data_IF_255208449830
#
_entry.id   IF_255208449830
#
_cell.length_a   1.000
_cell.length_b   1.000
_cell.length_c   1.000
_cell.angle_alpha   90.00
_cell.angle_beta   90.00
_cell.angle_gamma   90.00
#
_symmetry.space_group_name_H-M   'P 1'
#
loop_
_entity.id
_entity.type
_entity.pdbx_description
1 polymer ?
#
# COMPACT_ATOMS: atom_id res chain seq x y z
N UNK A 1 2.14 -10.66 -12.75
CA UNK A 1 2.11 -8.80 -11.80
C UNK A 1 1.88 -9.35 -10.53
N UNK A 2 1.98 -8.64 -9.23
CA UNK A 2 1.06 -9.08 -8.19
C UNK A 2 1.17 -7.54 -7.58
N UNK A 3 0.26 -7.73 -6.34
CA UNK A 3 -0.16 -6.39 -5.71
C UNK A 3 -0.63 -6.16 -4.46
N UNK A 4 -0.45 -5.69 -3.63
CA UNK A 4 -1.59 -5.36 -1.94
C UNK A 4 -2.76 -4.91 -2.11
N UNK A 5 -3.16 -4.59 -1.09
CA UNK A 5 -4.55 -3.64 -1.24
C UNK A 5 -3.74 -2.46 -1.22
N UNK A 6 -4.30 -2.02 -2.30
CA UNK A 6 -4.35 -0.38 -2.69
C UNK A 6 -5.71 0.08 -3.81
N UNK A 7 -6.20 1.04 -3.11
CA UNK A 7 -7.50 2.20 -3.55
C UNK A 7 -6.95 2.64 -4.96
N UNK A 8 -6.47 3.39 -4.79
CA UNK A 8 -5.01 3.75 -6.31
C UNK A 8 -5.30 3.34 -6.93
N UNK A 9 -4.70 1.62 -7.06
CA UNK A 9 -4.59 0.87 -8.13
C UNK A 9 -5.99 0.49 -8.50
N UNK A 10 -7.00 0.10 -7.77
CA UNK A 10 -8.22 -0.19 -7.75
C UNK A 10 -9.02 1.41 -8.73
N UNK A 11 -8.57 2.43 -8.51
CA UNK A 11 -8.99 3.41 -9.34
C UNK A 11 -8.59 4.13 -10.66
N UNK A 12 -7.03 3.71 -10.57
CA UNK A 12 -6.41 3.80 -12.01
C UNK A 12 -7.12 3.02 -13.41
N UNK A 13 -7.59 1.85 -12.72
CA UNK A 13 -8.43 0.94 -13.63
C UNK A 13 -7.38 -0.40 -14.23
N UNK A 14 -6.15 -0.16 -13.66
CA UNK A 14 -5.15 -0.77 -14.52
C UNK A 14 -5.52 -2.26 -14.08
N UNK A 15 -5.78 -2.99 -13.15
CA UNK A 15 -6.34 -4.63 -12.85
C UNK A 15 -6.61 -5.05 -13.63
N UNK A 16 -7.88 -4.54 -14.60
CA UNK A 16 -8.36 -5.04 -15.61
C UNK A 16 -8.34 -5.21 -17.11
N UNK A 17 -6.77 -3.80 -17.21
CA UNK A 17 -6.01 -3.61 -18.63
C UNK A 17 -5.41 -4.91 -18.55
N UNK A 18 -4.86 -5.21 -17.32
CA UNK A 18 -3.96 -6.73 -16.80
C UNK A 18 -4.30 -7.88 -17.69
N UNK A 19 -5.41 -7.77 -17.11
CA UNK A 19 -6.65 -9.42 -17.55
C UNK A 19 -6.91 -9.07 -19.03
N UNK A 20 -7.17 -8.19 -19.34
CA UNK A 20 -7.49 -8.19 -20.95
C UNK A 20 -6.28 -8.09 -21.89
N UNK A 21 -5.45 -7.95 -21.32
CA UNK A 21 -4.26 -8.21 -22.16
C UNK A 21 -3.56 -9.50 -22.18
N UNK A 22 -4.30 -10.21 -21.26
CA UNK A 22 -3.55 -12.00 -20.77
C UNK A 22 -2.03 -11.78 -19.73
N UNK A 23 -2.03 -10.91 -19.27
CA UNK A 23 -0.71 -10.70 -17.82
C UNK A 23 -0.80 -11.93 -16.94
N UNK A 24 -0.40 -12.29 -16.75
CA UNK A 24 -0.35 -13.08 -15.72
C UNK A 24 -0.78 -12.71 -14.12
N UNK A 25 -1.63 -12.87 -13.15
CA UNK A 25 -1.98 -12.08 -12.12
C UNK A 25 -1.94 -12.76 -11.09
N UNK A 26 -1.25 -12.31 -9.82
CA UNK A 26 -1.63 -12.71 -8.66
C UNK A 26 -2.50 -12.08 -8.03
N UNK A 27 -3.68 -12.48 -7.22
CA UNK A 27 -4.52 -11.22 -6.98
C UNK A 27 -5.55 -12.09 -6.26
N UNK A 28 -5.41 -11.73 -4.61
CA UNK A 28 -5.59 -12.45 -3.35
C UNK A 28 -6.99 -12.00 -3.39
N UNK A 29 -7.78 -11.00 -3.68
CA UNK A 29 -9.00 -10.53 -4.16
C UNK A 29 -10.27 -11.37 -4.53
N UNK A 30 -9.68 -12.44 -5.72
CA UNK A 30 -10.36 -13.55 -6.26
C UNK A 30 -10.91 -14.52 -5.31
N UNK A 31 -9.79 -14.72 -4.13
CA UNK A 31 -9.90 -16.24 -3.33
C UNK A 31 -10.74 -15.84 -2.17
N UNK A 32 -11.43 -16.67 -2.11
CA UNK A 32 -12.37 -16.44 -0.92
C UNK A 32 -12.44 -16.75 0.72
N UNK A 33 -11.22 -18.16 0.54
CA UNK A 33 -11.00 -18.66 1.73
C UNK A 33 -9.26 -17.92 2.49
N UNK A 34 -9.63 -17.06 3.40
CA UNK A 34 -8.71 -16.72 4.55
C UNK A 34 -7.11 -17.63 4.23
N UNK A 35 -7.05 -18.75 4.24
CA UNK A 35 -5.90 -19.35 4.38
C UNK A 35 -5.47 -19.21 2.79
N UNK A 36 -5.94 -19.02 1.48
CA UNK A 36 -5.71 -19.29 0.32
C UNK A 36 -5.21 -17.97 -0.17
N UNK A 37 -5.70 -16.92 0.51
CA UNK A 37 -5.24 -15.76 0.41
C UNK A 37 -4.15 -15.02 0.57
N UNK A 38 -3.98 -15.85 1.74
CA UNK A 38 -2.10 -15.68 2.13
C UNK A 38 -1.15 -16.49 1.56
N UNK A 39 -1.62 -17.12 1.22
CA UNK A 39 -0.97 -18.31 0.22
C UNK A 39 -0.42 -17.14 -1.33
N UNK A 40 -1.57 -16.28 -1.99
CA UNK A 40 -1.91 -15.60 -3.07
C UNK A 40 -0.77 -14.20 -2.80
N UNK A 41 -1.08 -13.32 -1.61
CA UNK A 41 0.11 -12.94 -1.00
C UNK A 41 1.73 -12.70 -1.26
N UNK A 42 1.91 -14.26 -0.46
CA UNK A 42 3.31 -14.59 -0.36
C UNK A 42 3.42 -14.54 -1.83
N UNK A 43 2.58 -15.39 -2.78
CA UNK A 43 2.99 -15.45 -4.21
C UNK A 43 2.99 -14.30 -4.64
N UNK A 44 2.30 -12.94 -4.55
CA UNK A 44 2.27 -11.80 -5.30
C UNK A 44 3.93 -11.46 -5.11
N UNK A 45 4.59 -11.94 -4.15
CA UNK A 45 5.80 -11.27 -3.59
C UNK A 45 7.20 -11.69 -4.49
N UNK A 46 6.45 -12.89 -5.04
CA UNK A 46 7.45 -13.70 -6.18
C UNK A 46 7.28 -13.12 -7.25
N UNK A 47 6.51 -12.12 -7.85
CA UNK A 47 5.92 -11.56 -9.35
C UNK A 47 7.40 -10.93 -9.74
N UNK A 48 7.14 -10.57 -11.35
CA UNK A 48 8.37 -10.08 -11.76
C UNK A 48 8.15 -8.49 -11.54
N UNK A 49 6.41 -8.20 -11.39
CA UNK A 49 6.60 -6.51 -10.65
C UNK A 49 5.48 -7.07 -9.96
N UNK A 50 5.36 -5.53 -8.84
CA UNK A 50 4.20 -5.37 -7.84
C UNK A 50 4.13 -4.08 -7.98
N UNK A 51 2.41 -3.69 -7.94
CA UNK A 51 2.13 -2.48 -8.11
C UNK A 51 1.64 -2.68 -6.77
N UNK A 52 1.77 -1.24 -6.13
CA UNK A 52 1.69 -0.81 -4.97
C UNK A 52 1.39 1.31 -5.14
N UNK A 53 1.18 1.57 -3.53
CA UNK A 53 0.75 2.99 -3.81
C UNK A 53 1.66 3.19 -2.30
N UNK A 54 1.76 4.85 -2.12
CA UNK A 54 2.37 5.05 -0.84
C UNK A 54 1.41 5.69 -0.18
N UNK A 55 1.27 5.83 1.36
CA UNK A 55 0.50 6.51 2.12
C UNK A 55 1.33 8.01 2.15
N UNK A 56 2.34 8.25 2.02
CA UNK A 56 2.89 9.68 1.91
C UNK A 56 3.91 9.09 1.10
N UNK A 57 4.50 10.66 0.58
CA UNK A 57 5.44 10.47 0.14
C UNK A 57 6.53 12.11 -0.01
N UNK A 58 7.60 11.72 1.15
CA UNK A 58 8.27 13.44 1.50
C UNK A 58 8.26 14.53 0.00
N UNK A 59 8.36 15.87 0.99
CA UNK A 59 9.63 16.60 -0.45
C UNK A 59 10.80 16.53 -1.19
N UNK A 60 11.83 15.47 -0.16
CA UNK A 60 12.47 14.95 -0.59
C UNK A 60 12.99 13.89 -0.74
N UNK A 61 11.67 12.87 -1.37
CA UNK A 61 10.94 11.68 -1.64
C UNK A 61 11.29 10.48 -1.19
N UNK A 62 11.09 10.41 0.27
CA UNK A 62 11.23 8.95 1.31
C UNK A 62 9.96 8.73 1.07
N UNK A 63 9.20 7.67 0.88
CA UNK A 63 7.88 6.81 0.79
C UNK A 63 7.72 6.33 2.22
N UNK A 64 6.59 6.93 2.38
CA UNK A 64 6.04 6.39 3.95
C UNK A 64 5.26 5.36 3.55
N UNK A 65 5.15 3.96 4.28
CA UNK A 65 3.82 3.00 3.73
C UNK A 65 3.82 2.90 5.43
N UNK A 66 2.94 2.11 5.87
CA UNK A 66 1.98 1.55 6.63
C UNK A 66 1.47 0.38 6.13
N UNK A 67 1.45 -0.60 7.14
CA UNK A 67 0.60 -2.30 7.02
C UNK A 67 0.82 -3.01 8.34
N UNK A 68 -0.49 -3.64 8.12
CA UNK A 68 -0.95 -4.45 9.36
C UNK A 68 -0.33 -5.68 9.06
N UNK A 69 -0.71 -6.46 7.90
CA UNK A 69 0.45 -8.01 7.82
C UNK A 69 1.48 -7.29 7.12
N UNK A 70 1.52 -6.31 6.92
CA UNK A 70 3.28 -6.30 6.51
C UNK A 70 3.74 -6.88 4.54
N UNK A 71 2.81 -7.50 4.04
CA UNK A 71 2.74 -8.21 2.82
C UNK A 71 3.00 -7.02 1.88
N UNK A 72 2.29 -5.42 1.67
CA UNK A 72 2.78 -4.59 1.24
C UNK A 72 4.51 -4.18 1.42
N UNK A 73 4.92 -3.57 2.75
CA UNK A 73 6.29 -3.59 3.13
C UNK A 73 7.11 -4.44 2.75
N UNK A 74 7.10 -5.68 2.52
CA UNK A 74 8.09 -6.92 2.39
C UNK A 74 8.18 -6.65 0.92
N UNK A 75 6.98 -6.10 -0.15
CA UNK A 75 7.72 -5.64 -1.46
C UNK A 75 8.35 -4.76 -1.19
N UNK A 76 8.29 -3.95 -0.69
CA UNK A 76 9.15 -2.64 -0.84
C UNK A 76 10.88 -2.98 -0.10
N UNK A 77 10.83 -3.65 0.70
CA UNK A 77 11.60 -4.65 1.02
C UNK A 77 12.57 -4.85 0.41
N UNK A 78 12.19 -5.97 -0.27
CA UNK A 78 12.80 -7.16 -0.85
C UNK A 78 12.47 -8.18 -2.11
N UNK A 79 11.13 -8.19 -1.99
CA UNK A 79 10.21 -8.97 -2.82
C UNK A 79 10.67 -8.77 -4.48
N UNK A 80 9.57 -8.54 -4.86
CA UNK A 80 9.52 -8.31 -6.47
C UNK A 80 10.80 -7.70 -6.85
N UNK A 81 11.51 -7.49 -7.95
CA UNK A 81 12.30 -7.54 -8.93
C UNK A 81 12.38 -5.84 -9.56
N UNK A 82 10.87 -5.62 -9.80
CA UNK A 82 10.34 -4.36 -10.44
C UNK A 82 8.81 -4.08 -9.15
N UNK A 83 8.92 -2.62 -8.83
CA UNK A 83 8.25 -2.33 -7.72
C UNK A 83 7.49 -1.37 -8.63
N UNK A 84 6.25 -0.78 -8.89
CA UNK A 84 5.73 -0.08 -9.52
C UNK A 84 4.83 0.83 -8.11
N UNK A 85 5.28 1.94 -7.66
CA UNK A 85 4.66 3.02 -7.06
C UNK A 85 3.97 4.02 -7.57
N UNK A 86 2.26 3.74 -7.70
CA UNK A 86 1.31 4.73 -7.97
C UNK A 86 1.00 5.70 -6.99
N UNK A 87 1.19 7.11 -7.20
CA UNK A 87 0.41 7.88 -6.05
C UNK A 87 -0.44 8.94 -6.34
N UNK A 88 -1.18 9.62 -6.30
CA UNK A 88 -1.61 11.09 -6.29
C UNK A 88 -1.35 11.95 -6.02
N UNK A 89 -0.82 13.43 -6.47
CA UNK A 89 -0.54 14.28 -5.73
C UNK A 89 -0.87 15.10 -4.19
N UNK A 90 -2.26 14.27 -4.15
CA UNK A 90 -2.63 14.51 -2.63
C UNK A 90 -1.78 14.13 -1.35
N UNK A 91 -0.86 12.95 -2.05
CA UNK A 91 0.14 12.27 -1.24
C UNK A 91 1.35 13.00 -0.50
N UNK A 92 1.79 14.09 -1.58
CA UNK A 92 2.77 14.58 -1.17
C UNK A 92 3.21 15.78 0.04
N UNK A 93 3.72 15.28 1.16
CA UNK A 93 4.21 16.21 1.94
C UNK A 93 5.48 16.75 2.37
N UNK A 94 5.10 17.48 3.35
CA UNK A 94 6.73 18.73 3.57
C UNK A 94 7.76 17.39 3.98
N UNK A 95 7.40 16.95 5.06
CA UNK A 95 8.44 15.78 5.48
C UNK A 95 7.75 14.76 6.76
N UNK A 96 8.62 13.83 7.66
CA UNK A 96 8.08 12.64 8.22
C UNK A 96 7.24 12.55 9.11
N UNK A 97 6.79 14.01 9.84
CA UNK A 97 6.32 14.49 10.72
C UNK A 97 4.62 13.82 10.00
N UNK A 98 4.76 15.02 9.30
CA UNK A 98 3.58 15.12 8.66
C UNK A 98 3.30 13.65 7.73
N UNK A 99 4.13 13.26 7.01
CA UNK A 99 3.86 12.22 6.74
C UNK A 99 3.18 10.74 7.59
N UNK A 100 3.84 10.59 8.61
CA UNK A 100 3.19 9.97 9.78
C UNK A 100 1.50 9.92 9.86
N UNK A 101 1.52 11.28 10.27
CA UNK A 101 0.05 11.94 10.73
C UNK A 101 -0.60 12.05 9.80
N UNK A 102 -0.23 12.67 8.21
CA UNK A 102 -1.55 11.77 7.47
C UNK A 102 -1.42 10.71 7.13
N UNK A 103 -0.92 9.37 7.30
CA UNK A 103 -0.89 8.15 6.90
C UNK A 103 -1.98 7.82 7.90
N UNK A 104 -1.69 7.88 9.46
CA UNK A 104 -2.63 7.76 10.27
C UNK A 104 -4.20 8.30 10.13
N UNK A 105 -4.17 9.28 10.00
CA UNK A 105 -5.54 10.19 9.90
C UNK A 105 -6.32 9.69 8.23
N UNK A 106 -5.52 10.19 7.43
CA UNK A 106 -5.78 10.28 6.03
C UNK A 106 -6.07 8.72 5.34
N UNK A 107 -5.08 7.96 5.76
CA UNK A 107 -5.03 6.42 5.45
C UNK A 107 -5.55 5.52 6.18
N UNK A 108 -5.45 5.16 7.09
CA UNK A 108 -5.71 4.28 8.18
C UNK A 108 -7.20 4.92 8.73
N UNK A 109 -7.81 5.72 9.13
CA UNK A 109 -9.11 5.57 9.37
C UNK A 109 -9.88 5.68 8.72
N UNK A 110 -9.68 6.13 7.63
CA UNK A 110 -11.09 5.25 6.19
C UNK A 110 -10.75 3.95 5.77
N UNK A 111 -9.28 3.56 6.05
CA UNK A 111 -9.06 2.41 5.98
C UNK A 111 -10.10 0.92 6.80
N UNK A 112 -10.36 1.71 8.00
CA UNK A 112 -10.95 0.93 9.01
C UNK A 112 -12.32 0.45 8.88
N UNK A 113 -12.93 1.52 8.32
CA UNK A 113 -14.17 1.61 7.62
C UNK A 113 -14.25 0.83 6.52
N UNK A 114 -13.32 0.73 5.21
CA UNK A 114 -13.14 0.01 4.34
C UNK A 114 -13.04 -1.72 4.42
N UNK A 115 -12.24 -1.99 5.69
CA UNK A 115 -11.50 -3.51 6.23
C UNK A 115 -13.08 -3.76 7.27
N UNK A 116 -14.17 -3.16 7.84
CA UNK A 116 -14.61 -3.17 8.93
C UNK A 116 -13.54 -3.93 10.27
N UNK A 117 -12.52 -2.92 10.39
CA UNK A 117 -11.18 -2.93 11.62
C UNK A 117 -12.10 -2.78 12.83
N UNK A 118 -12.22 -3.03 13.46
CA UNK A 118 -12.25 -2.45 15.28
C UNK A 118 -11.20 -1.62 15.96
N UNK A 119 -10.59 -1.76 15.22
CA UNK A 119 -9.60 -0.65 15.91
C UNK A 119 -10.16 0.86 16.08
N UNK A 120 -9.89 1.17 17.73
CA UNK A 120 -10.58 2.63 18.16
C UNK A 120 -10.92 3.75 17.14
N UNK A 121 -9.65 3.73 16.24
CA UNK A 121 -9.85 4.91 15.30
C UNK A 121 -11.00 5.08 14.53
N UNK A 122 -11.84 3.97 14.05
CA UNK A 122 -12.95 3.12 13.64
C UNK A 122 -14.10 3.97 14.12
N UNK A 123 -14.00 3.92 15.43
CA UNK A 123 -15.11 4.32 15.96
C UNK A 123 -15.09 6.16 16.64
N UNK A 124 -13.47 6.33 17.06
CA UNK A 124 -13.16 7.99 17.14
C UNK A 124 -12.93 8.45 16.15
N UNK A 125 -12.85 8.21 14.95
CA UNK A 125 -12.15 8.77 13.70
C UNK A 125 -10.80 9.68 13.96
N UNK A 126 -10.14 9.10 15.27
CA UNK A 126 -9.11 9.87 15.32
C UNK A 126 -8.04 8.71 15.97
N UNK A 127 -6.94 8.90 15.18
CA UNK A 127 -5.63 7.80 16.21
C UNK A 127 -5.56 8.16 16.93
N UNK A 128 -5.43 7.29 18.05
CA UNK A 128 -4.73 7.33 19.38
C UNK A 128 -3.84 6.33 19.49
N UNK A 129 -2.81 5.41 18.82
CA UNK A 129 -1.48 5.04 18.97
C UNK A 129 -1.85 4.01 19.28
N UNK A 130 -3.23 2.66 19.18
CA UNK A 130 -3.19 1.15 19.19
C UNK A 130 -1.88 0.48 19.11
N UNK A 131 -2.06 -0.64 19.95
CA UNK A 131 -1.28 -1.47 19.37
C UNK A 131 -2.12 -2.76 20.11
N UNK A 132 -3.34 -2.84 19.96
CA UNK A 132 -4.26 -4.31 19.42
C UNK A 132 -4.41 -5.02 18.51
N UNK A 133 -4.75 -5.83 18.40
CA UNK A 133 -4.98 -6.86 17.60
C UNK A 133 -5.23 -6.60 16.02
N UNK A 134 -6.84 -5.62 15.86
CA UNK A 134 -7.12 -5.26 14.94
C UNK A 134 -6.62 -3.62 14.82
N UNK A 135 -5.16 -3.50 14.94
CA UNK A 135 -4.27 -2.25 14.40
C UNK A 135 -4.22 -2.44 13.04
N UNK A 136 -4.43 -1.60 12.28
CA UNK A 136 -4.24 -1.30 10.73
C UNK A 136 -3.16 -0.96 9.78
N UNK A 137 -2.13 0.00 11.45
CA UNK A 137 -0.81 0.60 11.14
C UNK A 137 0.37 0.02 12.05
N UNK A 138 0.12 -1.02 12.10
CA UNK A 138 1.10 -2.18 13.13
C UNK A 138 2.20 -2.07 12.66
N UNK A 139 2.61 -1.57 11.47
CA UNK A 139 4.00 -1.37 10.61
C UNK A 139 4.36 -0.18 10.13
N UNK A 140 5.29 0.04 10.00
CA UNK A 140 5.60 1.68 9.47
C UNK A 140 6.96 1.55 8.91
N UNK A 141 7.48 1.55 7.18
CA UNK A 141 8.31 1.80 6.60
C UNK A 141 8.84 2.84 6.13
N UNK A 142 9.68 3.81 6.41
CA UNK A 142 10.65 4.66 5.79
C UNK A 142 11.39 4.17 4.20
N UNK A 143 11.19 4.39 3.50
CA UNK A 143 11.82 4.02 2.15
C UNK A 143 12.58 5.28 1.84
N UNK A 144 14.01 5.01 1.91
CA UNK A 144 14.61 6.20 1.84
C UNK A 144 15.84 6.09 0.65
N UNK A 145 15.83 4.85 0.33
CA UNK A 145 16.90 4.67 -0.51
C UNK A 145 16.47 3.27 -1.34
N UNK A 146 16.53 2.65 -2.58
CA UNK A 146 16.98 1.21 -3.21
C UNK A 146 18.37 1.08 -3.45
N UNK A 147 19.02 0.11 -2.95
CA UNK A 147 20.36 -0.42 -3.37
C UNK A 147 20.20 -0.64 -4.92
N UNK A 148 18.92 -1.73 -5.37
CA UNK A 148 18.94 -2.21 -6.42
C UNK A 148 18.61 -1.27 -7.42
N UNK A 149 19.04 -0.84 -8.37
CA UNK A 149 18.88 0.30 -9.03
C UNK A 149 17.32 -0.20 -9.94
N UNK A 150 17.10 1.08 -9.74
CA UNK A 150 15.75 1.60 -11.08
C UNK A 150 14.60 0.08 -10.69
N UNK A 151 14.92 -0.38 -9.27
CA UNK A 151 13.56 -1.43 -8.25
C UNK A 151 12.42 -0.80 -8.72
N UNK A 152 12.90 0.48 -7.22
CA UNK A 152 11.02 1.11 -7.18
C UNK A 152 11.38 2.09 -8.53
N UNK A 153 10.23 2.08 -8.93
CA UNK A 153 9.58 3.54 -9.93
C UNK A 153 8.55 3.87 -9.52
N UNK A 154 8.45 5.59 -9.36
CA UNK A 154 7.22 6.19 -8.36
C UNK A 154 6.71 6.83 -9.35
N UNK A 155 5.39 6.56 -9.95
CA UNK A 155 4.49 7.73 -10.98
C UNK A 155 3.71 8.56 -9.91
N UNK A 156 3.88 9.90 -9.99
CA UNK A 156 3.02 10.76 -9.85
C UNK A 156 1.88 10.97 -10.06
N UNK A 157 0.62 11.31 -10.30
CA UNK A 157 -0.06 11.39 -10.86
C UNK A 157 -1.14 12.62 -10.36
N UNK A 158 -1.42 13.78 -11.27
CA UNK A 158 -1.88 15.35 -10.76
C UNK A 158 -3.28 15.13 -10.57
N UNK A 159 -4.04 14.16 -9.76
CA UNK A 159 -5.08 13.66 -9.83
C UNK A 159 -5.24 13.35 -8.27
N UNK A 160 -5.76 13.43 -7.27
CA UNK A 160 -6.68 12.75 -5.56
C UNK A 160 -6.67 11.46 -5.82
N UNK A 161 -6.32 10.61 -5.45
CA UNK A 161 -6.10 9.12 -5.41
C UNK A 161 -5.66 8.31 -3.93
N UNK A 162 -6.31 7.57 -4.14
CA UNK A 162 -6.62 6.40 -2.93
C UNK A 162 -7.11 7.75 -1.78
N UNK A 163 -6.41 7.26 -0.29
CA UNK A 163 -6.24 8.06 1.17
C UNK A 163 -5.47 7.73 1.40
#
# INVERSE_FOLDING_TARGET
VGWGGSTTIDQIGIKKLLEEKNIAVYDRDKETDPAEKVKMMKKALTSDVFLTSANAITMDGELLNIDANGNRLAAYCYGPNSVIVVAGMNKIVTDLDIALKKARLDATVPNTFRTNSKAPCHFTGKCIECTMSDTLCGQILITRFCKPKNRIKVILVGENLGF
#
